data_IF_711281053235
#
_entry.id   IF_711281053235
#
_cell.length_a   1.000
_cell.length_b   1.000
_cell.length_c   1.000
_cell.angle_alpha   90.00
_cell.angle_beta   90.00
_cell.angle_gamma   90.00
#
_symmetry.space_group_name_H-M   'P 1'
#
loop_
_entity.id
_entity.type
_entity.pdbx_description
1 polymer ?
#
# COMPACT_ATOMS: atom_id res chain seq x y z
N UNK A 1 21.88 2.54 -26.50
CA UNK A 1 21.13 1.55 -25.85
C UNK A 1 21.55 1.58 -24.39
N UNK A 2 20.21 2.44 -23.43
CA UNK A 2 20.29 3.15 -22.70
C UNK A 2 20.41 1.94 -21.55
N UNK A 3 21.37 2.36 -20.40
CA UNK A 3 21.73 0.72 -19.34
C UNK A 3 20.60 1.29 -18.11
N UNK A 4 19.90 -0.16 -17.88
CA UNK A 4 19.41 0.23 -16.24
C UNK A 4 20.47 0.86 -15.48
N UNK A 5 19.81 1.46 -14.85
CA UNK A 5 20.78 2.32 -13.87
C UNK A 5 20.29 1.60 -12.61
N UNK A 6 21.15 1.67 -12.04
CA UNK A 6 21.15 0.84 -10.52
C UNK A 6 20.40 1.82 -9.52
N UNK A 7 19.38 1.45 -9.16
CA UNK A 7 18.22 2.42 -8.18
C UNK A 7 18.16 1.45 -6.81
N UNK A 8 18.36 0.14 -6.84
CA UNK A 8 18.21 -0.50 -5.47
C UNK A 8 18.46 -0.41 -3.92
N UNK A 9 20.18 0.13 -4.65
CA UNK A 9 21.03 0.17 -3.23
C UNK A 9 20.64 1.86 -2.54
N UNK A 10 20.47 3.29 -3.13
CA UNK A 10 20.17 4.22 -3.01
C UNK A 10 18.92 3.98 -1.81
N UNK A 11 18.28 3.19 -2.20
CA UNK A 11 16.74 3.09 -1.90
C UNK A 11 16.59 2.44 -0.61
N UNK A 12 17.34 1.12 -0.52
CA UNK A 12 17.89 0.85 0.99
C UNK A 12 18.49 2.01 2.39
N UNK A 13 19.49 2.64 0.99
CA UNK A 13 20.07 3.63 2.05
C UNK A 13 18.94 4.57 2.99
N UNK A 14 17.81 5.31 1.94
CA UNK A 14 16.99 6.15 1.91
C UNK A 14 16.03 5.43 2.74
N UNK A 15 15.32 4.16 2.90
CA UNK A 15 14.75 3.52 3.97
C UNK A 15 15.29 3.19 5.35
N UNK A 16 16.62 3.14 5.48
CA UNK A 16 17.38 3.67 6.38
C UNK A 16 17.63 4.57 6.97
N UNK A 17 17.51 5.96 6.54
CA UNK A 17 17.38 6.91 6.99
C UNK A 17 16.90 7.56 7.53
N UNK A 18 14.98 7.01 7.14
CA UNK A 18 13.70 6.75 7.36
C UNK A 18 13.69 6.23 8.73
N UNK A 19 14.17 5.17 9.11
CA UNK A 19 14.30 4.83 10.52
C UNK A 19 15.33 4.96 11.63
N UNK A 20 16.83 5.83 11.25
CA UNK A 20 17.49 6.44 12.06
C UNK A 20 16.88 8.20 12.74
N UNK A 21 16.16 8.21 11.63
CA UNK A 21 15.12 9.73 12.58
C UNK A 21 14.47 9.38 13.56
N UNK A 22 14.63 8.35 14.43
CA UNK A 22 13.83 7.96 15.67
C UNK A 22 14.55 7.36 16.65
N UNK A 23 15.05 8.91 17.29
CA UNK A 23 14.99 8.41 18.78
C UNK A 23 13.97 9.60 19.91
N UNK A 24 14.40 9.09 21.13
CA UNK A 24 14.04 8.35 21.70
C UNK A 24 12.09 7.88 21.85
N UNK A 25 11.55 7.32 22.43
CA UNK A 25 10.11 7.23 22.67
C UNK A 25 9.65 8.60 23.47
N UNK A 26 8.77 9.55 23.20
CA UNK A 26 7.86 10.43 24.14
C UNK A 26 6.68 9.51 24.11
N UNK A 27 6.94 8.71 26.02
CA UNK A 27 5.37 8.64 26.40
C UNK A 27 5.56 9.95 26.80
N UNK A 28 3.52 10.16 26.22
CA UNK A 28 2.64 11.30 26.89
C UNK A 28 1.10 10.73 27.11
N UNK A 29 1.17 10.27 28.27
CA UNK A 29 -0.05 10.09 28.83
C UNK A 29 -0.89 11.05 28.76
N UNK A 30 -2.21 10.22 28.54
CA UNK A 30 -3.37 11.56 28.19
C UNK A 30 -3.60 12.86 29.55
N UNK A 31 -3.44 13.81 28.52
CA UNK A 31 -4.42 15.10 29.08
C UNK A 31 -4.78 15.91 27.67
N UNK A 32 -5.97 15.70 27.78
CA UNK A 32 -7.19 16.70 26.75
C UNK A 32 -6.73 17.17 26.01
N UNK A 33 -7.69 17.50 25.00
CA UNK A 33 -7.39 18.54 23.87
C UNK A 33 -6.26 18.45 22.78
N UNK A 34 -5.78 17.55 22.17
CA UNK A 34 -6.45 17.57 20.31
C UNK A 34 -5.41 16.70 20.02
N UNK A 35 -6.39 15.91 18.89
CA UNK A 35 -6.58 14.59 18.18
C UNK A 35 -4.98 14.73 17.26
N UNK A 36 -4.12 14.68 17.96
CA UNK A 36 -3.26 14.38 16.51
C UNK A 36 -2.77 12.81 16.55
N UNK A 37 -3.20 12.13 15.45
CA UNK A 37 -3.14 10.68 15.44
C UNK A 37 -1.44 10.14 15.18
N UNK A 38 -1.07 9.77 16.02
CA UNK A 38 0.29 9.23 15.60
C UNK A 38 -0.10 7.42 15.12
N UNK A 39 1.17 7.24 13.86
CA UNK A 39 0.94 6.01 13.12
C UNK A 39 1.78 5.36 14.08
N UNK A 40 1.65 4.41 14.91
CA UNK A 40 3.11 3.54 14.85
C UNK A 40 2.99 2.35 13.82
N UNK A 41 4.55 2.40 13.53
CA UNK A 41 5.15 1.86 12.20
C UNK A 41 5.62 0.51 13.01
N UNK A 42 4.63 -0.05 12.79
CA UNK A 42 5.09 -1.69 13.05
C UNK A 42 5.53 -2.26 11.69
N UNK A 43 6.90 -2.79 11.59
CA UNK A 43 7.31 -3.07 10.41
C UNK A 43 6.76 -4.78 10.46
N UNK A 44 6.27 -5.23 9.16
CA UNK A 44 5.64 -6.42 9.08
C UNK A 44 6.48 -7.56 8.95
N UNK A 45 7.72 -7.35 8.92
CA UNK A 45 9.18 -8.54 9.16
C UNK A 45 9.21 -8.68 10.76
N UNK A 46 9.13 -9.82 10.68
CA UNK A 46 9.97 -10.25 12.48
C UNK A 46 10.91 -10.01 13.04
N UNK A 47 11.61 -10.33 14.17
CA UNK A 47 13.29 -9.87 14.13
C UNK A 47 13.33 -11.14 14.09
N UNK A 48 12.96 -12.26 14.10
CA UNK A 48 13.64 -14.01 13.87
C UNK A 48 13.97 -14.11 12.24
N UNK A 49 12.65 -13.30 11.43
CA UNK A 49 13.14 -13.46 10.19
C UNK A 49 14.34 -12.49 9.46
N UNK A 50 14.46 -11.27 10.20
CA UNK A 50 15.35 -10.10 9.60
C UNK A 50 16.79 -10.92 10.47
N UNK A 51 16.92 -11.55 11.40
CA UNK A 51 18.14 -12.35 11.80
C UNK A 51 18.32 -13.59 11.06
N UNK A 52 17.58 -14.32 10.64
CA UNK A 52 17.69 -15.25 9.52
C UNK A 52 18.18 -14.51 7.91
N UNK A 53 17.63 -13.68 7.88
CA UNK A 53 18.11 -12.73 7.22
C UNK A 53 19.65 -12.61 6.77
N UNK A 54 19.66 -12.15 8.05
CA UNK A 54 20.99 -11.59 8.17
C UNK A 54 22.82 -12.41 8.63
N UNK A 55 22.00 -13.54 9.21
CA UNK A 55 22.93 -15.24 9.12
C UNK A 55 23.47 -15.32 7.53
N UNK A 56 21.61 -15.91 6.74
CA UNK A 56 21.95 -15.89 5.07
C UNK A 56 22.84 -15.62 4.89
N UNK A 57 22.52 -13.89 4.39
CA UNK A 57 23.46 -12.94 3.90
C UNK A 57 24.93 -13.35 4.20
N UNK A 58 25.16 -13.34 5.61
CA UNK A 58 27.07 -12.90 5.99
C UNK A 58 27.33 -14.39 5.70
N UNK A 59 26.80 -15.64 6.11
CA UNK A 59 27.51 -17.38 5.36
C UNK A 59 27.09 -17.14 3.71
N UNK A 60 26.40 -16.71 2.53
CA UNK A 60 26.54 -16.77 1.48
C UNK A 60 27.47 -15.45 0.82
N UNK A 61 27.79 -14.19 1.70
CA UNK A 61 29.03 -13.09 1.45
C UNK A 61 30.47 -13.87 2.16
N UNK A 62 30.73 -14.51 3.36
CA UNK A 62 30.89 -15.54 3.79
C UNK A 62 32.84 -15.49 2.52
N UNK A 63 32.32 -16.59 1.81
CA UNK A 63 33.26 -17.20 1.26
C UNK A 63 34.00 -15.96 0.27
N UNK A 64 33.39 -15.10 -0.66
CA UNK A 64 34.02 -13.72 -0.81
C UNK A 64 34.89 -12.87 -0.23
N UNK A 65 34.26 -12.96 1.12
CA UNK A 65 35.27 -11.64 2.19
C UNK A 65 36.28 -12.92 2.64
N UNK A 66 36.11 -13.91 2.52
CA UNK A 66 37.56 -14.86 2.86
C UNK A 66 38.32 -14.94 2.31
N UNK A 67 38.01 -14.62 0.91
CA UNK A 67 39.15 -15.06 -0.47
C UNK A 67 39.21 -13.71 -0.30
N UNK A 68 38.71 -12.63 -0.39
CA UNK A 68 39.11 -10.92 -0.45
C UNK A 68 39.95 -10.46 0.66
N UNK A 69 39.80 -11.18 2.11
CA UNK A 69 41.00 -11.27 3.02
C UNK A 69 42.79 -11.58 2.69
N UNK A 70 42.37 -13.02 2.18
CA UNK A 70 43.44 -13.83 1.95
C UNK A 70 44.40 -13.15 0.93
N UNK A 71 43.61 -11.79 0.24
CA UNK A 71 44.32 -10.83 -0.36
C UNK A 71 44.73 -9.86 0.35
N UNK A 72 44.40 -9.48 1.24
CA UNK A 72 44.89 -8.19 2.31
C UNK A 72 43.94 -7.44 1.74
N UNK A 73 42.71 -6.95 1.58
CA UNK A 73 41.44 -6.44 1.41
C UNK A 73 41.00 -5.79 2.70
N UNK A 74 41.65 -4.04 2.35
CA UNK A 74 41.10 -3.60 3.69
C UNK A 74 39.45 -3.38 3.52
N UNK A 75 39.17 -3.31 3.06
CA UNK A 75 37.55 -3.22 2.70
C UNK A 75 36.73 -4.85 2.95
N UNK A 76 37.22 -5.86 2.63
CA UNK A 76 36.63 -7.01 3.32
C UNK A 76 36.79 -7.18 4.72
N UNK A 77 37.88 -6.72 5.72
CA UNK A 77 37.84 -6.65 6.68
C UNK A 77 36.69 -5.52 7.22
N UNK A 78 36.84 -4.21 6.59
CA UNK A 78 35.82 -3.39 7.07
C UNK A 78 34.74 -3.70 7.30
N UNK A 79 34.33 -4.26 5.92
CA UNK A 79 32.78 -4.92 5.58
C UNK A 79 32.48 -6.12 7.18
N UNK A 80 33.22 -7.30 6.81
CA UNK A 80 33.23 -8.11 7.88
C UNK A 80 32.89 -7.53 9.66
N UNK A 81 33.66 -7.15 9.99
CA UNK A 81 33.95 -6.25 11.29
C UNK A 81 32.42 -5.35 11.56
N UNK A 82 32.34 -4.55 10.52
CA UNK A 82 31.22 -4.12 10.89
C UNK A 82 29.82 -4.39 10.36
N UNK A 83 29.65 -5.42 9.74
CA UNK A 83 29.06 -6.27 9.55
C UNK A 83 28.39 -7.28 11.13
N UNK A 84 29.61 -7.67 11.50
CA UNK A 84 29.24 -8.93 12.87
C UNK A 84 29.21 -7.30 14.54
N UNK A 85 29.49 -5.97 14.21
CA UNK A 85 29.28 -5.67 15.21
C UNK A 85 27.53 -5.08 15.21
N UNK A 86 27.04 -4.76 14.05
CA UNK A 86 25.72 -4.50 13.99
C UNK A 86 24.55 -5.40 14.12
N UNK A 87 25.21 -6.97 14.12
CA UNK A 87 24.75 -8.37 14.07
C UNK A 87 24.31 -8.91 15.74
N UNK A 88 25.70 -8.14 16.57
CA UNK A 88 26.06 -8.35 18.00
C UNK A 88 25.03 -7.65 18.25
N UNK A 89 25.03 -6.19 18.18
CA UNK A 89 23.97 -5.37 18.71
C UNK A 89 22.52 -5.60 18.04
N UNK A 90 22.13 -6.42 17.01
CA UNK A 90 20.98 -6.91 17.20
C UNK A 90 20.63 -7.86 18.26
N UNK A 91 21.00 -8.86 18.25
CA UNK A 91 20.59 -9.98 19.19
C UNK A 91 20.90 -9.68 20.16
N UNK A 92 21.92 -8.34 21.12
CA UNK A 92 22.11 -7.98 22.54
C UNK A 92 20.30 -7.11 22.53
N UNK A 93 19.86 -6.34 21.55
CA UNK A 93 18.85 -5.64 21.81
C UNK A 93 17.13 -6.12 21.58
N UNK A 94 17.41 -7.67 21.20
CA UNK A 94 15.88 -8.45 20.97
C UNK A 94 15.07 -8.51 22.02
N UNK A 95 15.68 -8.39 23.45
CA UNK A 95 14.59 -8.74 24.14
C UNK A 95 14.50 -7.31 25.25
N UNK A 96 15.32 -6.24 24.70
CA UNK A 96 14.48 -4.58 25.26
C UNK A 96 13.87 -3.69 24.23
N UNK A 97 14.72 -3.69 23.09
CA UNK A 97 14.06 -3.07 22.07
C UNK A 97 13.85 -3.76 20.88
N UNK A 98 12.81 -4.70 20.40
CA UNK A 98 12.62 -5.32 19.02
C UNK A 98 12.88 -4.56 17.90
N UNK A 99 12.15 -3.25 17.41
CA UNK A 99 12.26 -2.36 16.71
C UNK A 99 13.51 -1.84 16.09
N UNK A 100 14.96 -1.46 17.54
CA UNK A 100 16.18 -1.39 16.91
C UNK A 100 16.72 -2.68 16.97
N UNK A 101 16.48 -3.51 17.05
CA UNK A 101 16.85 -5.21 17.01
C UNK A 101 16.88 -5.37 15.27
N UNK A 102 15.63 -5.38 15.04
CA UNK A 102 15.23 -5.35 13.79
C UNK A 102 15.89 -4.17 12.61
N UNK A 103 16.65 -3.41 12.65
CA UNK A 103 16.89 -2.13 11.92
C UNK A 103 18.67 -2.34 12.23
N UNK A 104 19.05 -3.15 13.30
CA UNK A 104 20.92 -3.80 13.24
C UNK A 104 20.84 -4.75 12.51
N UNK A 105 19.81 -5.72 12.77
CA UNK A 105 19.78 -6.74 11.53
C UNK A 105 19.81 -6.81 10.05
N UNK A 106 18.76 -6.27 9.73
CA UNK A 106 18.62 -5.50 8.51
C UNK A 106 20.12 -4.50 8.26
N UNK A 107 21.18 -3.64 9.24
CA UNK A 107 22.42 -3.15 8.72
C UNK A 107 23.25 -4.49 8.78
N UNK A 108 23.41 -5.14 9.04
CA UNK A 108 24.44 -6.26 9.48
C UNK A 108 24.15 -6.80 7.80
N UNK A 109 23.25 -7.06 7.40
CA UNK A 109 23.00 -8.11 6.10
C UNK A 109 23.03 -7.24 5.11
N UNK A 110 23.14 -6.06 5.21
CA UNK A 110 23.60 -4.94 4.16
C UNK A 110 25.00 -4.89 3.87
N UNK A 111 25.48 -4.98 5.09
CA UNK A 111 27.07 -5.02 5.32
C UNK A 111 27.37 -5.97 4.64
N UNK A 112 27.35 -7.36 4.74
CA UNK A 112 27.66 -8.41 3.85
C UNK A 112 27.58 -8.11 3.01
N UNK A 113 25.83 -7.58 2.24
CA UNK A 113 25.92 -7.98 0.50
C UNK A 113 27.00 -7.05 -0.09
N UNK A 114 27.64 -6.22 0.40
CA UNK A 114 28.71 -5.42 0.17
C UNK A 114 29.60 -6.69 -0.33
N UNK A 115 29.85 -7.52 -0.01
CA UNK A 115 30.89 -8.41 -0.30
C UNK A 115 31.67 -8.66 -1.37
N UNK A 116 31.01 -8.47 -2.46
CA UNK A 116 31.17 -8.84 -3.91
C UNK A 116 32.34 -7.62 -4.71
N UNK A 117 31.88 -6.31 -3.58
CA UNK A 117 33.00 -5.19 -4.21
C UNK A 117 34.43 -5.32 -3.82
N UNK A 118 34.76 -6.05 -3.11
CA UNK A 118 36.20 -6.06 -2.01
C UNK A 118 36.80 -7.12 -3.40
N UNK A 119 36.11 -7.78 -4.36
CA UNK A 119 36.53 -8.32 -5.47
C UNK A 119 37.56 -7.32 -6.40
N UNK A 120 37.07 -6.15 -6.40
CA UNK A 120 37.34 -5.13 -7.51
C UNK A 120 39.24 -4.49 -6.77
N UNK A 121 39.57 -5.12 -5.57
CA UNK A 121 40.79 -4.35 -4.64
C UNK A 121 41.57 -5.60 -4.63
N UNK A 122 41.24 -6.37 -5.19
CA UNK A 122 42.26 -7.61 -5.65
C UNK A 122 42.36 -7.74 -6.64
N UNK A 123 41.63 -7.31 -7.55
CA UNK A 123 41.43 -7.28 -9.20
C UNK A 123 42.75 -6.32 -9.01
N UNK A 124 42.71 -4.47 -8.69
CA UNK A 124 43.43 -3.59 -8.49
C UNK A 124 44.60 -4.17 -8.18
N UNK A 125 45.07 -4.90 -7.39
CA UNK A 125 46.06 -4.98 -6.84
C UNK A 125 47.36 -6.16 -7.79
N UNK A 126 46.27 -7.17 -7.86
CA UNK A 126 46.96 -7.82 -9.28
C UNK A 126 47.03 -7.34 -10.36
N UNK A 127 46.64 -6.38 -11.11
CA UNK A 127 46.90 -5.81 -12.32
C UNK A 127 48.20 -5.21 -11.61
N UNK A 128 48.52 -3.98 -10.64
CA UNK A 128 49.34 -3.19 -10.30
C UNK A 128 50.73 -4.24 -10.08
N UNK A 129 50.33 -5.53 -9.62
CA UNK A 129 51.99 -6.41 -8.86
C UNK A 129 52.57 -7.32 -9.87
N UNK A 130 51.58 -7.24 -11.37
CA UNK A 130 52.04 -7.84 -12.37
C UNK A 130 52.00 -7.05 -13.62
N UNK A 131 52.35 -5.86 -13.54
CA UNK A 131 52.72 -4.98 -14.49
C UNK A 131 54.17 -5.44 -15.11
N UNK A 132 54.84 -4.97 -15.63
CA UNK A 132 56.32 -5.04 -16.09
C UNK A 132 56.69 -4.01 -15.28
N UNK A 133 58.02 -3.84 -15.71
CA UNK A 133 59.11 -2.40 -14.91
C UNK A 133 58.80 -1.23 -15.56
N UNK A 134 58.22 -1.35 -16.93
CA UNK A 134 57.92 0.19 -17.64
C UNK A 134 56.34 0.09 -17.47
N UNK A 135 55.62 -0.51 -16.28
CA UNK A 135 54.13 -0.16 -16.18
C UNK A 135 53.02 -0.69 -17.27
N UNK A 136 54.10 -2.01 -18.46
CA UNK A 136 53.03 -2.11 -19.29
C UNK A 136 52.19 -3.43 -19.49
N UNK A 137 51.57 -3.51 -19.77
CA UNK A 137 50.63 -4.35 -19.94
C UNK A 137 51.62 -5.94 -20.89
N UNK A 138 51.40 -7.09 -20.22
CA UNK A 138 52.17 -8.23 -20.21
C UNK A 138 51.31 -9.30 -20.62
N UNK A 139 51.74 -10.37 -21.09
CA UNK A 139 51.08 -11.96 -21.31
C UNK A 139 50.89 -12.44 -19.92
N UNK A 140 51.96 -12.22 -18.74
CA UNK A 140 51.81 -12.47 -17.76
C UNK A 140 51.28 -11.88 -16.43
N UNK A 141 50.77 -10.54 -17.15
CA UNK A 141 49.63 -9.40 -16.49
C UNK A 141 48.05 -10.08 -16.54
N UNK A 142 48.23 -10.65 -17.91
CA UNK A 142 46.87 -11.15 -18.51
C UNK A 142 46.90 -12.85 -18.21
N UNK A 143 47.65 -13.39 -18.18
CA UNK A 143 47.41 -14.69 -17.60
C UNK A 143 47.02 -14.50 -15.98
N UNK A 144 47.77 -14.03 -14.96
CA UNK A 144 47.82 -13.93 -13.40
C UNK A 144 45.85 -13.26 -13.52
N UNK A 145 45.53 -12.04 -14.74
CA UNK A 145 44.30 -12.01 -14.54
C UNK A 145 43.02 -13.04 -14.82
N UNK A 146 43.60 -13.40 -15.73
CA UNK A 146 42.72 -14.93 -15.81
C UNK A 146 42.74 -15.74 -14.66
N UNK A 147 43.77 -16.08 -14.28
CA UNK A 147 43.84 -16.75 -12.67
C UNK A 147 43.53 -16.15 -12.09
N UNK A 148 43.02 -15.27 -11.40
CA UNK A 148 41.97 -14.51 -10.34
C UNK A 148 40.68 -14.44 -10.52
N UNK A 149 40.48 -14.55 -12.56
CA UNK A 149 38.81 -14.02 -12.43
C UNK A 149 38.49 -15.87 -12.67
N UNK A 150 38.96 -16.98 -12.55
CA UNK A 150 39.07 -18.87 -12.15
C UNK A 150 38.58 -18.65 -10.64
N UNK A 151 39.46 -18.08 -9.52
CA UNK A 151 39.04 -18.38 -8.49
C UNK A 151 38.30 -17.61 -8.08
N UNK A 152 37.64 -16.85 -8.76
CA UNK A 152 36.61 -15.78 -8.09
C UNK A 152 35.22 -16.40 -8.73
N UNK A 153 35.21 -17.07 -9.68
CA UNK A 153 34.35 -18.52 -10.28
C UNK A 153 34.42 -19.19 -9.62
N UNK A 154 35.51 -19.98 -8.99
CA UNK A 154 35.32 -21.14 -7.79
C UNK A 154 34.72 -20.12 -6.53
N UNK A 155 34.70 -18.95 -6.17
CA UNK A 155 34.30 -18.51 -4.84
C UNK A 155 32.40 -18.16 -4.91
N UNK A 156 32.35 -17.86 -6.27
CA UNK A 156 31.30 -17.90 -6.62
C UNK A 156 30.27 -19.27 -6.50
N UNK A 157 30.82 -20.74 -7.18
CA UNK A 157 30.75 -21.45 -7.35
C UNK A 157 30.37 -22.12 -5.68
N UNK A 158 31.06 -21.57 -4.67
CA UNK A 158 31.44 -22.55 -2.88
C UNK A 158 30.13 -21.48 -2.81
N UNK A 159 29.76 -20.25 -2.66
CA UNK A 159 28.56 -19.33 -2.70
C UNK A 159 27.51 -19.79 -2.97
N UNK A 160 27.42 -20.32 -3.61
CA UNK A 160 26.11 -21.27 -4.81
C UNK A 160 25.62 -22.68 -3.80
N UNK A 161 26.87 -23.51 -3.54
CA UNK A 161 26.32 -24.23 -2.47
C UNK A 161 26.05 -24.05 -1.36
N UNK A 162 26.48 -22.75 -0.56
CA UNK A 162 25.85 -22.21 0.43
C UNK A 162 24.46 -21.44 0.59
N UNK A 163 24.30 -21.21 -0.34
CA UNK A 163 22.93 -20.29 -0.48
C UNK A 163 21.84 -21.53 -0.72
N UNK A 164 22.05 -22.70 -1.45
CA UNK A 164 21.49 -24.24 -1.59
C UNK A 164 20.72 -24.18 -0.23
N UNK A 165 22.30 -24.98 0.48
CA UNK A 165 22.26 -24.99 1.63
C UNK A 165 21.40 -24.45 2.71
N UNK A 166 20.88 -22.97 2.50
CA UNK A 166 20.07 -21.89 3.71
C UNK A 166 18.80 -21.95 2.75
N UNK A 167 18.22 -23.13 1.55
CA UNK A 167 17.65 -22.95 0.86
C UNK A 167 17.02 -21.75 -0.10
N UNK A 168 18.60 -21.69 -0.80
CA UNK A 168 18.17 -19.63 -1.77
C UNK A 168 18.28 -20.49 -2.89
N UNK A 169 17.32 -20.45 -3.66
CA UNK A 169 17.02 -21.15 -5.47
C UNK A 169 18.01 -20.10 -6.06
N UNK A 170 19.17 -20.61 -6.53
CA UNK A 170 19.92 -20.28 -7.52
C UNK A 170 19.16 -19.29 -8.75
N UNK A 171 18.82 -17.96 -8.61
CA UNK A 171 18.76 -17.78 -10.14
C UNK A 171 19.38 -18.08 -11.33
N UNK A 172 18.29 -18.29 -12.78
CA UNK A 172 18.86 -18.31 -14.24
C UNK A 172 20.08 -17.74 -14.41
N UNK A 173 19.64 -16.75 -13.58
CA UNK A 173 20.96 -15.11 -14.56
C UNK A 173 21.96 -15.49 -13.95
N UNK A 174 22.46 -15.92 -13.07
CA UNK A 174 23.62 -16.57 -12.37
C UNK A 174 24.55 -17.57 -13.38
N UNK A 175 23.57 -18.60 -13.75
CA UNK A 175 24.30 -19.36 -14.55
C UNK A 175 24.28 -18.96 -16.42
N UNK A 176 23.32 -17.73 -16.81
CA UNK A 176 24.14 -17.10 -18.01
C UNK A 176 25.20 -16.10 -17.57
N UNK A 177 24.85 -15.47 -16.64
CA UNK A 177 26.56 -14.65 -16.68
C UNK A 177 27.83 -15.51 -16.13
N UNK A 178 27.41 -16.96 -15.76
CA UNK A 178 28.70 -17.84 -15.47
C UNK A 178 29.45 -18.08 -17.00
N UNK A 179 28.41 -18.74 -17.66
CA UNK A 179 28.63 -19.01 -19.37
C UNK A 179 29.25 -17.97 -20.10
N UNK A 180 28.77 -16.73 -19.88
CA UNK A 180 29.34 -15.89 -20.86
C UNK A 180 30.44 -14.95 -20.40
N UNK A 181 30.70 -15.28 -18.97
CA UNK A 181 32.08 -15.14 -18.39
C UNK A 181 33.33 -16.20 -18.74
N UNK A 182 33.01 -17.57 -18.93
CA UNK A 182 33.89 -17.97 -19.40
C UNK A 182 34.15 -18.05 -20.77
N UNK A 183 33.21 -17.91 -21.65
CA UNK A 183 33.14 -17.31 -23.16
C UNK A 183 34.42 -16.17 -22.85
N UNK A 184 34.15 -15.55 -22.17
CA UNK A 184 35.31 -14.31 -22.58
C UNK A 184 36.77 -14.81 -21.90
N UNK A 185 37.12 -16.18 -20.88
CA UNK A 185 38.03 -16.34 -20.78
C UNK A 185 38.40 -17.10 -21.94
N UNK A 186 37.90 -17.80 -22.65
CA UNK A 186 37.99 -18.18 -23.52
C UNK A 186 38.56 -17.63 -25.17
N UNK A 187 37.80 -16.31 -25.16
CA UNK A 187 38.12 -15.79 -26.02
C UNK A 187 39.44 -14.59 -25.66
N UNK A 188 40.15 -14.43 -24.34
CA UNK A 188 40.86 -13.68 -23.99
C UNK A 188 41.96 -14.68 -24.10
N UNK A 189 42.59 -15.96 -24.02
CA UNK A 189 43.31 -17.22 -24.37
C UNK A 189 43.23 -17.23 -25.59
N UNK A 190 42.78 -17.12 -26.43
CA UNK A 190 42.56 -17.15 -28.21
C UNK A 190 43.14 -16.11 -28.30
N UNK A 191 43.19 -14.94 -27.77
CA UNK A 191 43.31 -13.50 -27.96
C UNK A 191 45.38 -13.59 -27.87
N UNK A 192 45.47 -13.88 -26.51
CA UNK A 192 46.78 -14.16 -25.93
C UNK A 192 47.25 -15.14 -26.88
N UNK A 193 47.50 -15.83 -27.42
CA UNK A 193 47.76 -16.65 -28.34
C UNK A 193 48.05 -16.15 -30.17
N UNK A 194 46.93 -15.26 -30.25
CA UNK A 194 47.10 -14.60 -31.51
C UNK A 194 48.08 -13.37 -31.02
N UNK A 195 48.98 -12.99 -29.82
CA UNK A 195 49.55 -12.14 -29.94
C UNK A 195 49.05 -10.66 -29.53
N UNK A 196 47.54 -10.61 -29.33
CA UNK A 196 46.99 -9.17 -29.13
C UNK A 196 46.65 -9.41 -27.57
N UNK A 197 47.60 -8.79 -26.73
CA UNK A 197 47.78 -8.85 -25.43
C UNK A 197 47.09 -7.83 -24.57
N UNK A 198 46.74 -6.53 -25.33
CA UNK A 198 45.57 -5.40 -24.51
C UNK A 198 44.40 -5.87 -24.94
N UNK A 199 43.73 -6.68 -25.83
CA UNK A 199 42.49 -6.82 -26.29
C UNK A 199 42.58 -8.44 -25.34
N UNK A 200 43.07 -9.23 -25.33
CA UNK A 200 43.39 -10.12 -24.09
C UNK A 200 42.69 -9.87 -22.66
N UNK A 201 43.75 -8.96 -22.34
CA UNK A 201 43.30 -8.00 -20.96
C UNK A 201 42.59 -7.91 -20.57
N UNK A 202 41.95 -7.15 -21.85
CA UNK A 202 40.56 -6.31 -21.36
C UNK A 202 39.22 -7.16 -21.32
N UNK A 203 39.25 -8.47 -22.24
CA UNK A 203 38.29 -9.85 -22.23
C UNK A 203 38.81 -10.60 -20.95
N UNK A 204 39.82 -10.48 -19.66
CA UNK A 204 39.86 -11.45 -18.82
C UNK A 204 39.48 -10.11 -17.96
N UNK A 205 39.64 -9.30 -18.07
CA UNK A 205 38.94 -8.18 -16.69
C UNK A 205 37.54 -8.38 -16.69
N UNK A 206 36.88 -8.33 -18.01
CA UNK A 206 35.76 -8.05 -18.59
C UNK A 206 34.93 -9.89 -17.34
N UNK A 207 35.61 -10.80 -18.00
CA UNK A 207 35.47 -12.34 -17.50
C UNK A 207 35.21 -11.77 -15.81
N UNK A 208 36.37 -11.41 -15.30
CA UNK A 208 36.20 -10.80 -14.06
C UNK A 208 34.61 -10.06 -13.57
N UNK A 209 34.53 -9.21 -13.86
CA UNK A 209 33.68 -8.53 -13.27
C UNK A 209 31.98 -9.27 -13.70
N UNK A 210 32.22 -9.73 -15.02
CA UNK A 210 30.99 -10.79 -14.76
C UNK A 210 30.85 -11.86 -13.46
N UNK A 211 31.93 -12.21 -13.30
CA UNK A 211 31.55 -13.04 -12.13
C UNK A 211 31.30 -12.57 -10.69
N UNK A 212 32.00 -11.11 -10.58
CA UNK A 212 31.31 -10.43 -9.75
C UNK A 212 30.42 -10.02 -9.62
N UNK A 213 29.82 -9.88 -10.77
CA UNK A 213 28.18 -9.40 -11.15
C UNK A 213 27.29 -10.92 -10.50
N UNK A 214 27.40 -11.91 -11.18
CA UNK A 214 27.15 -13.04 -10.80
C UNK A 214 26.55 -12.96 -9.20
N UNK A 215 27.66 -13.12 -8.63
CA UNK A 215 27.83 -13.26 -6.92
C UNK A 215 27.05 -11.80 -6.60
N UNK A 216 27.49 -11.08 -7.28
CA UNK A 216 26.18 -9.81 -6.32
C UNK A 216 24.54 -10.39 -6.62
N UNK A 217 24.32 -11.11 -7.74
CA UNK A 217 22.91 -11.73 -8.06
C UNK A 217 22.40 -12.48 -7.27
N UNK A 218 23.45 -13.60 -7.10
CA UNK A 218 22.99 -14.69 -6.18
C UNK A 218 22.85 -13.93 -4.23
N UNK A 219 23.48 -12.79 -4.29
CA UNK A 219 23.37 -12.14 -2.62
C UNK A 219 22.01 -11.66 -2.97
N UNK A 220 21.36 -10.99 -4.09
CA UNK A 220 20.52 -10.42 -4.06
C UNK A 220 19.17 -11.43 -4.14
N UNK A 221 19.60 -12.65 -4.74
CA UNK A 221 18.20 -13.44 -4.52
C UNK A 221 17.89 -14.20 -3.40
N UNK A 222 19.15 -14.17 -1.96
CA UNK A 222 18.52 -14.05 -0.77
C UNK A 222 17.72 -13.31 -0.11
N UNK A 223 18.18 -11.81 -0.74
CA UNK A 223 17.07 -10.96 -0.24
C UNK A 223 15.50 -11.24 -0.82
N UNK A 224 15.93 -11.25 -1.59
CA UNK A 224 14.31 -11.72 -2.54
C UNK A 224 13.54 -13.25 -1.98
N UNK A 225 14.37 -13.81 -1.48
CA UNK A 225 13.26 -15.09 -1.03
C UNK A 225 13.09 -15.38 0.55
N UNK A 226 14.30 -14.50 1.33
CA UNK A 226 14.19 -14.18 2.83
C UNK A 226 13.13 -13.65 3.41
N UNK A 227 12.99 -12.52 2.41
CA UNK A 227 12.20 -11.20 2.37
C UNK A 227 10.69 -11.79 1.72
N UNK A 228 10.54 -12.68 1.19
CA UNK A 228 9.47 -12.76 0.04
C UNK A 228 9.19 -12.16 -0.82
N UNK A 229 10.20 -11.31 -1.15
CA UNK A 229 10.11 -10.26 -2.23
C UNK A 229 9.26 -10.62 -3.84
N UNK A 230 8.64 -9.49 -4.59
CA UNK A 230 7.72 -9.85 -5.70
C UNK A 230 9.66 -10.38 -7.05
N UNK A 231 9.69 -11.20 -7.48
CA UNK A 231 10.61 -12.29 -7.64
C UNK A 231 10.52 -11.89 -9.49
N UNK A 232 9.59 -10.55 -9.77
CA UNK A 232 9.52 -9.72 -11.15
C UNK A 232 11.04 -8.49 -10.90
N UNK A 233 11.55 -8.79 -11.73
CA UNK A 233 12.94 -7.75 -12.04
C UNK A 233 11.83 -6.40 -12.42
N UNK A 234 11.71 -5.36 -11.55
CA UNK A 234 11.65 -3.92 -11.91
C UNK A 234 10.45 -3.47 -10.98
N UNK A 235 9.77 -4.48 -10.13
CA UNK A 235 9.07 -3.76 -9.10
C UNK A 235 9.87 -3.42 -7.72
N UNK A 236 9.85 -1.95 -7.57
CA UNK A 236 10.73 -1.64 -6.12
C UNK A 236 10.16 -2.26 -4.92
N UNK A 237 11.69 -2.19 -4.03
CA UNK A 237 11.49 -3.14 -2.72
C UNK A 237 10.40 -2.63 -1.97
N UNK A 238 9.81 -1.25 -2.41
CA UNK A 238 9.38 -0.28 -1.25
C UNK A 238 8.19 -0.97 -0.83
N UNK A 239 7.07 -1.25 -1.50
CA UNK A 239 5.83 -1.65 -1.51
C UNK A 239 5.48 -2.76 0.10
N UNK A 240 6.45 -3.78 -0.28
CA UNK A 240 6.70 -4.56 1.03
C UNK A 240 7.55 -4.51 2.29
N UNK A 241 8.82 -3.58 1.73
CA UNK A 241 9.30 -2.96 3.32
C UNK A 241 8.74 -2.33 3.90
N UNK A 242 8.19 -1.24 3.04
CA UNK A 242 7.23 0.29 3.64
C UNK A 242 6.03 -0.12 3.20
N UNK A 243 5.02 0.38 4.60
CA UNK A 243 3.53 0.82 4.27
C UNK A 243 3.79 2.24 3.82
N UNK A 244 3.62 1.97 2.38
CA UNK A 244 3.60 3.58 1.56
C UNK A 244 3.29 4.47 2.48
N UNK A 245 3.86 5.45 2.61
CA UNK A 245 3.73 6.67 3.44
C UNK A 245 2.81 7.79 2.65
N UNK A 246 1.28 7.70 2.88
CA UNK A 246 0.84 8.87 2.60
C UNK A 246 1.23 10.04 3.15
N UNK A 247 1.00 10.89 2.14
CA UNK A 247 1.99 12.08 3.03
C UNK A 247 0.94 13.02 4.40
N UNK A 248 1.85 13.01 5.37
CA UNK A 248 1.05 13.09 6.76
C UNK A 248 -0.06 14.58 6.22
N UNK A 249 0.30 15.26 5.33
CA UNK A 249 -0.15 16.78 4.95
C UNK A 249 -0.95 16.56 4.42
N UNK A 250 -1.59 15.20 3.12
CA UNK A 250 -2.60 14.83 2.67
C UNK A 250 -3.32 13.91 3.10
N UNK A 251 -3.12 13.18 3.84
CA UNK A 251 -3.99 11.85 4.35
C UNK A 251 -4.37 12.69 5.34
N UNK A 252 -4.15 14.03 6.38
CA UNK A 252 -4.30 14.78 6.96
C UNK A 252 -5.71 15.68 6.31
N UNK A 253 -5.30 16.31 5.03
CA UNK A 253 -6.20 17.02 4.21
C UNK A 253 -7.39 16.40 3.57
N UNK A 254 -7.01 15.31 3.22
CA UNK A 254 -8.07 13.96 3.02
C UNK A 254 -8.83 13.62 4.07
N UNK A 255 -8.69 13.45 5.42
CA UNK A 255 -9.22 13.20 6.62
C UNK A 255 -9.74 14.60 7.40
N UNK A 256 -9.66 15.28 6.60
CA UNK A 256 -10.34 16.40 7.24
C UNK A 256 -11.72 16.98 6.01
N UNK A 257 -11.54 15.99 5.01
CA UNK A 257 -12.91 16.38 4.31
C UNK A 257 -13.65 14.98 3.92
N UNK A 258 -13.43 13.99 4.90
CA UNK A 258 -14.45 12.76 5.10
C UNK A 258 -14.54 12.78 5.89
N UNK A 259 -16.53 11.98 6.30
CA UNK A 259 -16.94 11.57 7.65
C UNK A 259 -15.99 10.73 8.63
N UNK A 260 -15.75 11.11 9.77
CA UNK A 260 -15.23 9.86 10.51
C UNK A 260 -15.38 8.71 10.68
N UNK A 261 -16.66 8.25 10.28
CA UNK A 261 -16.48 6.67 10.61
C UNK A 261 -15.96 6.26 9.24
N UNK A 262 -15.78 6.72 7.90
CA UNK A 262 -15.15 6.17 6.43
C UNK A 262 -13.57 6.06 7.19
N UNK A 263 -13.28 7.22 7.57
CA UNK A 263 -12.06 7.43 8.03
C UNK A 263 -11.49 6.30 9.77
N UNK A 264 -12.64 6.01 10.22
CA UNK A 264 -12.63 4.96 10.67
C UNK A 264 -11.89 3.53 10.23
N UNK A 265 -12.85 3.34 9.37
CA UNK A 265 -12.46 1.93 8.32
C UNK A 265 -11.65 2.06 7.70
N UNK A 266 -10.89 3.12 6.93
CA UNK A 266 -9.95 3.17 6.06
C UNK A 266 -8.61 3.28 7.06
N UNK A 267 -8.16 3.63 8.06
CA UNK A 267 -7.56 3.46 8.93
C UNK A 267 -7.37 1.95 9.58
N UNK A 268 -8.52 1.50 9.75
CA UNK A 268 -8.39 -0.28 9.97
C UNK A 268 -7.62 -1.09 9.08
N UNK A 269 -8.19 -0.90 7.99
CA UNK A 269 -8.02 -1.29 6.30
C UNK A 269 -6.22 -1.25 6.14
N UNK A 270 -5.95 0.28 6.17
CA UNK A 270 -4.81 0.99 6.06
C UNK A 270 -3.72 -0.51 7.22
N UNK A 271 -4.26 -0.25 8.47
CA UNK A 271 -3.32 -0.67 9.69
C UNK A 271 -3.46 -2.43 9.28
N UNK A 272 -4.74 -2.69 8.73
CA UNK A 272 -4.08 -4.46 8.60
C UNK A 272 -3.18 -4.88 6.89
N UNK A 273 -3.00 -3.53 6.37
CA UNK A 273 -2.57 -4.00 5.34
C UNK A 273 -2.86 -4.43 4.09
N UNK A 274 -4.21 -3.71 4.24
CA UNK A 274 -5.12 -4.07 2.70
C UNK A 274 -5.28 -3.22 1.23
N UNK A 275 -4.98 -2.00 1.76
CA UNK A 275 -4.39 -0.98 1.18
C UNK A 275 -2.93 -0.52 0.90
N UNK A 276 -2.47 -0.95 -0.10
CA UNK A 276 -0.95 -0.64 -0.11
C UNK A 276 -1.01 -0.16 -1.29
N UNK A 277 -1.46 0.93 -1.90
CA UNK A 277 -1.31 2.00 -3.04
C UNK A 277 -2.39 3.43 -3.31
N UNK A 278 -2.12 3.88 -3.68
CA UNK A 278 -2.69 5.14 -3.65
C UNK A 278 -3.87 5.42 -4.57
N UNK A 279 -3.63 4.44 -5.56
CA UNK A 279 -4.84 4.46 -6.80
C UNK A 279 -6.29 3.43 -5.66
N UNK A 280 -5.19 2.34 -5.38
CA UNK A 280 -6.39 1.51 -3.74
C UNK A 280 -7.21 2.39 -2.48
N UNK A 281 -6.43 3.58 -2.43
CA UNK A 281 -7.09 4.15 -1.51
C UNK A 281 -7.70 5.12 -2.25
N UNK A 282 -8.10 5.64 -3.18
CA UNK A 282 -8.67 6.58 -4.17
C UNK A 282 -9.94 5.87 -4.00
N UNK A 283 -9.50 4.36 -5.17
CA UNK A 283 -10.71 3.79 -5.02
C UNK A 283 -11.57 2.93 -4.36
N UNK A 284 -11.00 2.99 -3.18
CA UNK A 284 -11.79 2.03 -1.73
C UNK A 284 -12.57 3.28 -0.91
N UNK A 285 -11.79 4.41 -1.52
CA UNK A 285 -12.77 5.69 -0.49
C UNK A 285 -13.69 6.08 -1.36
N UNK A 286 -13.94 6.02 -3.08
CA UNK A 286 -14.62 6.32 -4.06
C UNK A 286 -15.87 5.28 -3.63
N UNK A 287 -15.26 4.16 -3.52
CA UNK A 287 -16.78 2.79 -3.49
C UNK A 287 -16.86 2.93 -2.27
N UNK A 288 -16.90 3.21 -1.32
CA UNK A 288 -17.32 3.96 0.18
C UNK A 288 -17.82 5.22 0.10
N UNK A 289 -17.37 6.19 -0.88
CA UNK A 289 -18.38 7.07 -0.93
C UNK A 289 -19.83 6.58 -1.60
N UNK A 290 -19.74 6.19 -2.42
CA UNK A 290 -20.62 5.57 -3.67
C UNK A 290 -21.59 4.81 -3.14
N UNK A 291 -21.21 3.57 -2.08
CA UNK A 291 -22.19 3.41 -1.03
C UNK A 291 -22.75 4.14 0.00
N UNK A 292 -22.17 4.88 0.69
CA UNK A 292 -23.22 6.12 1.35
C UNK A 292 -24.09 6.70 1.06
N UNK A 293 -23.77 7.08 -0.34
CA UNK A 293 -24.38 7.76 -1.27
C UNK A 293 -25.68 7.03 -1.62
N UNK A 294 -25.50 5.77 -1.77
CA UNK A 294 -27.06 4.85 -2.03
C UNK A 294 -27.44 4.45 -0.78
N UNK A 295 -26.55 4.40 0.25
CA UNK A 295 -27.26 4.04 1.68
C UNK A 295 -28.09 5.22 2.21
N UNK A 296 -27.45 6.51 1.95
CA UNK A 296 -28.22 8.03 2.39
C UNK A 296 -29.71 8.06 1.57
N UNK A 297 -29.33 7.91 -0.24
CA UNK A 297 -30.72 7.85 -0.90
C UNK A 297 -31.54 6.85 -0.43
N UNK A 298 -31.41 5.54 -0.24
CA UNK A 298 -32.10 4.76 0.37
C UNK A 298 -33.07 5.60 1.42
N UNK A 299 -32.27 5.83 2.64
CA UNK A 299 -32.42 6.50 3.86
C UNK A 299 -33.48 7.45 3.69
N UNK A 300 -33.13 8.19 2.83
CA UNK A 300 -34.01 9.76 2.38
C UNK A 300 -35.20 9.28 1.83
N UNK A 301 -35.53 8.26 0.81
CA UNK A 301 -36.70 7.71 -0.11
C UNK A 301 -37.71 7.15 1.18
N UNK A 302 -37.04 5.96 2.09
CA UNK A 302 -37.62 5.82 3.30
C UNK A 302 -38.08 6.93 3.64
N UNK A 303 -37.56 7.55 4.52
CA UNK A 303 -38.01 9.00 5.71
C UNK A 303 -39.17 9.72 4.82
N UNK A 304 -39.07 10.28 3.37
CA UNK A 304 -39.91 11.02 2.66
C UNK A 304 -40.79 10.42 2.47
N UNK A 305 -41.11 9.00 2.05
CA UNK A 305 -42.24 8.28 1.85
C UNK A 305 -42.80 8.31 2.89
N UNK A 306 -42.45 7.99 3.99
CA UNK A 306 -43.26 8.28 5.50
C UNK A 306 -43.75 9.30 5.72
N UNK A 307 -43.17 10.48 5.74
CA UNK A 307 -43.53 11.96 5.62
C UNK A 307 -44.67 12.37 4.88
N UNK A 308 -44.43 11.74 3.26
CA UNK A 308 -45.71 12.00 2.55
C UNK A 308 -46.87 10.94 3.22
N UNK A 309 -46.49 9.58 3.56
CA UNK A 309 -47.70 9.22 3.97
C UNK A 309 -48.51 9.90 4.96
N UNK A 310 -47.90 10.30 6.47
CA UNK A 310 -48.15 10.73 7.35
C UNK A 310 -49.02 11.82 6.73
N UNK A 311 -48.57 13.06 5.11
CA UNK A 311 -49.57 14.16 5.11
C UNK A 311 -50.50 13.69 4.61
N UNK A 312 -50.72 12.64 3.67
CA UNK A 312 -52.20 12.13 3.52
C UNK A 312 -53.06 11.74 4.39
N UNK A 313 -52.31 11.01 5.04
CA UNK A 313 -53.32 10.04 6.45
C UNK A 313 -53.66 11.66 7.22
N UNK A 314 -52.73 13.05 7.46
CA UNK A 314 -53.81 13.66 7.74
C UNK A 314 -54.37 15.21 7.46
N UNK A 315 -54.65 14.80 5.84
CA UNK A 315 -55.62 15.47 4.64
C UNK A 315 -56.64 14.65 5.08
N UNK A 316 -56.43 13.31 5.21
CA UNK A 316 -57.99 12.59 4.84
C UNK A 316 -58.33 12.36 6.55
N UNK A 317 -58.12 12.54 7.38
CA UNK A 317 -58.53 12.15 8.55
C UNK A 317 -58.79 13.19 9.82
N UNK A 318 -57.66 14.26 9.56
CA UNK A 318 -57.73 15.64 10.15
C UNK A 318 -58.18 16.83 10.30
N UNK A 319 -58.34 16.65 8.74
CA UNK A 319 -59.23 18.77 8.11
C UNK A 319 -60.36 18.26 8.30
N UNK A 320 -61.34 19.10 8.01
CA UNK A 320 -62.73 19.35 7.96
C UNK A 320 -62.78 18.78 6.94
N UNK A 321 -64.23 18.34 7.42
CA UNK A 321 -64.72 17.26 5.65
C UNK A 321 -65.43 18.39 4.63
N UNK A 322 -65.41 19.92 4.63
CA UNK A 322 -65.13 21.17 3.93
C UNK A 322 -64.15 21.67 2.98
N UNK A 323 -63.11 20.68 3.34
CA UNK A 323 -61.96 21.15 3.57
C UNK A 323 -61.51 20.93 2.11
N UNK A 324 -61.43 21.68 0.99
CA UNK A 324 -60.86 21.24 -0.63
C UNK A 324 -59.80 20.48 -0.81
N UNK A 325 -58.68 20.37 0.43
CA UNK A 325 -57.28 19.52 0.31
C UNK A 325 -57.92 18.12 0.28
N UNK A 326 -58.29 18.04 1.74
CA UNK A 326 -59.11 16.65 1.46
C UNK A 326 -60.21 16.07 0.93
N UNK A 327 -60.94 16.77 0.14
CA UNK A 327 -61.56 16.60 -1.21
C UNK A 327 -60.72 16.14 -2.37
N UNK A 328 -59.83 16.84 -2.59
CA UNK A 328 -58.72 16.14 -3.79
C UNK A 328 -58.02 15.26 -3.71
N UNK A 329 -57.65 14.82 -2.16
CA UNK A 329 -56.51 14.18 -1.56
C UNK A 329 -57.63 12.68 -1.73
N UNK A 330 -58.46 12.83 -1.33
CA UNK A 330 -59.76 11.78 -1.13
C UNK A 330 -60.02 11.09 -3.03
N UNK A 331 -60.39 11.94 -3.55
CA UNK A 331 -60.92 11.63 -4.61
C UNK A 331 -59.16 11.12 -5.81
N UNK A 332 -58.43 11.46 -5.12
CA UNK A 332 -56.64 10.72 -6.07
C UNK A 332 -56.62 9.70 -5.68
N UNK A 333 -57.21 9.45 -4.00
CA UNK A 333 -57.00 8.25 -3.44
C UNK A 333 -57.36 6.64 -3.94
N UNK A 334 -59.34 7.67 -4.05
CA UNK A 334 -60.32 6.79 -4.64
C UNK A 334 -59.57 6.43 -6.13
N UNK A 335 -59.56 7.29 -7.26
CA UNK A 335 -58.63 7.15 -8.58
C UNK A 335 -57.44 6.16 -8.66
N UNK A 336 -56.67 6.09 -7.57
CA UNK A 336 -55.43 5.01 -7.45
C UNK A 336 -56.47 3.98 -6.93
N UNK A 337 -57.59 3.31 -6.53
CA UNK A 337 -57.79 2.53 -5.91
C UNK A 337 -56.63 2.09 -4.50
N UNK A 338 -57.00 2.86 -3.50
CA UNK A 338 -56.13 3.36 -2.40
C UNK A 338 -56.85 3.31 -1.09
N UNK A 339 -58.42 2.99 -1.63
CA UNK A 339 -59.29 2.99 -0.67
C UNK A 339 -59.76 2.00 -0.47
N UNK A 340 -61.21 1.54 0.78
CA UNK A 340 -61.91 0.70 0.78
C UNK A 340 -62.84 1.09 1.08
N UNK A 341 -63.98 0.53 0.14
CA UNK A 341 -65.30 1.09 -0.31
C UNK A 341 -65.41 2.70 0.22
N UNK A 342 -66.79 2.99 0.08
CA UNK A 342 -67.48 4.45 0.63
C UNK A 342 -66.55 5.49 1.64
N UNK A 343 -66.44 4.32 2.82
CA UNK A 343 -65.92 4.35 4.00
C UNK A 343 -64.59 5.55 4.03
N UNK A 344 -63.98 5.52 2.67
CA UNK A 344 -62.79 6.71 2.38
C UNK A 344 -61.55 5.22 3.84
N UNK A 345 -61.80 4.61 4.00
CA UNK A 345 -60.71 3.41 4.77
C UNK A 345 -59.38 3.49 3.81
N UNK A 346 -58.24 3.91 4.11
CA UNK A 346 -56.52 4.04 3.62
C UNK A 346 -56.20 2.63 3.48
N UNK A 347 -56.19 2.19 2.32
CA UNK A 347 -55.38 1.09 2.42
C UNK A 347 -53.67 1.47 2.41
N UNK A 348 -53.16 1.08 3.41
CA UNK A 348 -51.73 1.64 4.02
C UNK A 348 -50.90 1.01 3.40
N UNK A 349 -50.66 -0.36 3.31
CA UNK A 349 -49.58 -1.12 2.70
C UNK A 349 -49.14 -0.61 1.04
N UNK A 350 -50.75 -0.45 0.18
CA UNK A 350 -50.48 -0.25 -1.22
C UNK A 350 -50.07 1.33 -0.98
N UNK A 351 -50.38 2.60 -0.24
CA UNK A 351 -50.49 3.71 -0.72
C UNK A 351 -48.80 3.87 -0.02
N UNK A 352 -48.31 3.03 0.86
CA UNK A 352 -46.84 3.56 1.04
C UNK A 352 -46.24 2.68 -0.05
N UNK A 353 -46.41 1.49 -0.81
CA UNK A 353 -46.12 0.86 -1.76
C UNK A 353 -45.78 2.12 -2.67
N UNK A 354 -47.03 2.70 -3.24
CA UNK A 354 -46.98 3.12 -4.45
C UNK A 354 -46.63 4.87 -4.17
N UNK A 355 -46.45 5.81 -2.54
CA UNK A 355 -45.30 6.25 -2.33
C UNK A 355 -44.00 6.48 -2.30
N UNK A 356 -43.69 5.00 -2.57
CA UNK A 356 -42.20 4.80 -2.37
C UNK A 356 -41.61 4.60 -3.93
N UNK A 357 -42.51 3.93 -4.32
CA UNK A 357 -42.31 4.16 -5.87
C UNK A 357 -42.30 5.55 -6.75
N UNK A 358 -43.23 5.88 -6.45
CA UNK A 358 -43.26 7.54 -6.74
C UNK A 358 -41.94 8.36 -6.04
N UNK A 359 -41.60 8.24 -5.51
CA UNK A 359 -40.21 9.16 -4.13
C UNK A 359 -38.98 8.58 -4.65
N UNK A 360 -39.25 7.43 -5.32
CA UNK A 360 -37.91 6.70 -6.30
C UNK A 360 -37.72 6.57 -7.15
N UNK A 361 -38.83 6.83 -7.97
CA UNK A 361 -39.44 7.79 -9.78
C UNK A 361 -38.30 9.57 -9.51
N UNK A 362 -38.33 10.54 -8.12
CA UNK A 362 -38.62 11.08 -8.33
C UNK A 362 -37.36 11.56 -8.33
N UNK A 363 -36.73 10.95 -6.86
CA UNK A 363 -35.23 10.65 -6.73
C UNK A 363 -34.49 10.33 -8.01
N UNK A 364 -34.47 9.29 -8.57
CA UNK A 364 -33.81 8.91 -9.84
C UNK A 364 -34.24 10.03 -11.33
N UNK A 365 -35.15 10.54 -11.21
CA UNK A 365 -35.22 11.53 -12.79
C UNK A 365 -34.70 12.91 -12.25
N UNK A 366 -34.41 13.07 -10.82
CA UNK A 366 -33.73 14.38 -10.66
C UNK A 366 -32.73 14.69 -10.12
N UNK A 367 -31.83 13.47 -9.94
CA UNK A 367 -31.06 12.73 -8.83
C UNK A 367 -31.07 13.63 -7.27
N UNK A 368 -31.81 13.81 -6.57
CA UNK A 368 -32.08 14.28 -5.58
C UNK A 368 -32.34 13.64 -4.38
N UNK A 369 -32.12 14.10 -2.98
CA UNK A 369 -32.25 13.44 -1.59
C UNK A 369 -32.56 14.25 -0.62
N UNK A 370 -32.92 13.84 0.26
CA UNK A 370 -33.05 14.93 1.96
C UNK A 370 -34.15 15.64 1.56
N UNK A 371 -34.09 17.07 2.11
CA UNK A 371 -35.12 17.69 1.84
C UNK A 371 -35.65 18.66 0.17
N UNK A 372 -34.56 18.52 -0.68
CA UNK A 372 -34.95 18.45 -1.91
C UNK A 372 -35.61 17.78 -2.43
N UNK A 373 -35.52 16.13 -2.63
CA UNK A 373 -36.22 15.45 -2.53
C UNK A 373 -37.75 15.38 -2.00
N UNK A 374 -38.00 15.81 -0.58
CA UNK A 374 -39.10 16.32 -0.07
C UNK A 374 -39.71 17.12 -0.93
N UNK A 375 -39.39 18.49 -0.80
CA UNK A 375 -40.04 19.03 -1.80
C UNK A 375 -40.55 19.26 -3.11
N UNK A 376 -39.58 18.62 -3.78
CA UNK A 376 -39.75 18.04 -5.19
C UNK A 376 -41.37 17.03 -5.12
N UNK A 377 -41.46 16.09 -4.42
CA UNK A 377 -42.19 14.90 -4.01
C UNK A 377 -43.47 15.10 -3.60
N UNK A 378 -43.70 16.58 -2.66
CA UNK A 378 -44.53 17.19 -2.15
C UNK A 378 -45.27 17.85 -3.56
N UNK A 379 -44.31 18.90 -4.41
CA UNK A 379 -44.76 19.74 -4.97
C UNK A 379 -45.51 18.63 -6.70
N UNK A 380 -44.82 17.58 -6.84
CA UNK A 380 -44.89 16.60 -8.01
C UNK A 380 -46.45 16.18 -7.47
N UNK A 381 -46.49 15.57 -6.57
CA UNK A 381 -47.95 15.24 -5.69
C UNK A 381 -49.26 16.42 -6.09
N UNK A 382 -48.95 17.59 -5.40
CA UNK A 382 -49.92 18.60 -5.76
C UNK A 382 -50.20 18.64 -6.99
N UNK A 383 -49.38 18.84 -7.75
CA UNK A 383 -49.38 18.68 -9.49
C UNK A 383 -50.53 17.50 -9.82
N UNK A 384 -49.89 16.16 -9.54
CA UNK A 384 -50.57 14.81 -9.61
C UNK A 384 -51.81 15.19 -8.98
N UNK A 385 -52.13 15.49 -8.36
CA UNK A 385 -53.69 15.42 -7.62
C UNK A 385 -54.57 16.54 -8.36
N UNK A 386 -54.26 17.68 -8.64
CA UNK A 386 -55.12 18.81 -9.84
C UNK A 386 -54.30 18.20 -10.62
N UNK A 387 -53.60 17.68 -11.41
CA UNK A 387 -54.06 17.12 -12.80
C UNK A 387 -55.25 15.55 -12.97
N UNK A 388 -55.23 15.24 -11.85
CA UNK A 388 -55.56 14.09 -11.64
C UNK A 388 -57.25 14.06 -11.46
N UNK A 389 -57.97 15.20 -10.62
CA UNK A 389 -58.62 15.59 -9.86
C UNK A 389 -59.67 16.85 -10.47
N UNK A 390 -59.09 17.55 -10.86
CA UNK A 390 -58.98 19.30 -11.06
C UNK A 390 -59.15 19.63 -9.82
N UNK A 391 -58.87 19.48 -9.17
CA UNK A 391 -58.84 20.47 -7.36
C UNK A 391 -57.50 20.60 -7.02
N UNK A 392 -57.45 21.66 -6.79
CA UNK A 392 -56.10 22.26 -6.48
C UNK A 392 -56.07 22.11 -4.94
N UNK A 393 -54.76 21.53 -4.39
CA UNK A 393 -54.18 21.16 -3.04
C UNK A 393 -52.98 21.52 -2.32
N UNK A 394 -52.93 22.18 -1.41
CA UNK A 394 -51.85 22.26 -0.58
C UNK A 394 -51.17 21.62 0.71
N UNK A 395 -50.47 20.25 -0.16
CA UNK A 395 -50.18 19.71 0.97
C UNK A 395 -48.73 20.22 1.40
N UNK A 396 -48.22 21.62 0.66
CA UNK A 396 -47.17 22.05 1.45
C UNK A 396 -47.63 22.91 2.76
N UNK A 397 -48.59 23.06 2.87
CA UNK A 397 -49.21 23.78 4.32
C UNK A 397 -49.04 22.45 5.08
N UNK A 398 -49.83 21.25 4.66
CA UNK A 398 -50.32 19.82 5.72
C UNK A 398 -48.76 19.26 6.31
N UNK A 399 -47.96 19.66 5.25
CA UNK A 399 -46.03 19.32 5.38
C UNK A 399 -45.65 20.39 6.35
N UNK A 400 -45.98 21.50 6.41
CA UNK A 400 -45.76 22.16 7.76
C UNK A 400 -46.48 22.21 9.06
N UNK A 401 -47.58 22.02 8.92
CA UNK A 401 -48.36 21.62 10.34
C UNK A 401 -48.14 20.21 10.65
N UNK A 402 -47.60 18.68 9.72
CA UNK A 402 -47.44 17.59 10.38
C UNK A 402 -45.66 17.76 10.65
N UNK A 403 -45.09 18.64 10.27
CA UNK A 403 -43.63 19.00 10.90
C UNK A 403 -43.71 19.78 12.30
N UNK A 404 -44.88 20.23 12.56
CA UNK A 404 -44.71 21.35 13.62
C UNK A 404 -45.50 20.42 14.78
N UNK A 405 -46.08 19.34 14.97
CA UNK A 405 -46.62 18.46 15.72
C UNK A 405 -45.47 17.15 16.08
N UNK A 406 -45.10 16.68 14.65
CA UNK A 406 -44.05 15.67 14.86
C UNK A 406 -42.62 16.28 15.37
N UNK A 407 -42.45 17.55 14.93
CA UNK A 407 -40.75 17.76 15.47
C UNK A 407 -40.48 18.23 16.92
N UNK A 408 -41.63 18.13 18.10
CA UNK A 408 -41.81 17.97 19.55
C UNK A 408 -41.51 16.73 20.34
N UNK A 409 -41.88 15.00 18.73
CA UNK A 409 -41.48 14.11 19.48
C UNK A 409 -40.11 13.39 18.52
N UNK A 410 -39.75 14.05 17.35
CA UNK A 410 -38.64 13.44 17.25
C UNK A 410 -37.39 13.87 17.23
N UNK A 411 -37.52 15.42 17.60
CA UNK A 411 -36.30 15.99 18.19
C UNK A 411 -35.60 16.42 19.95
N UNK A 412 -36.67 15.82 20.84
CA UNK A 412 -36.61 15.83 21.78
C UNK A 412 -35.90 15.00 22.61
N UNK A 413 -34.53 15.10 22.40
CA UNK A 413 -33.50 14.06 23.23
C UNK A 413 -34.08 14.00 24.93
N UNK A 414 -33.61 12.55 25.70
CA UNK A 414 -33.96 12.82 26.96
C UNK A 414 -33.56 13.80 27.88
N UNK A 415 -34.16 14.81 28.48
CA UNK A 415 -33.54 15.78 29.30
C UNK A 415 -32.71 15.24 30.66
N UNK A 416 -32.37 15.94 30.87
CA UNK A 416 -31.20 15.19 32.40
C UNK A 416 -32.48 14.93 33.60
N UNK A 417 -32.67 14.01 33.87
CA UNK A 417 -32.95 13.27 35.05
C UNK A 417 -32.65 13.50 36.03
N UNK A 418 -33.08 15.13 36.97
CA UNK A 418 -32.82 15.04 38.58
C UNK A 418 -33.33 14.25 39.19
N UNK A 419 -32.37 13.16 39.72
CA UNK A 419 -32.54 12.40 41.57
C UNK A 419 -31.31 12.35 41.79
#
# INVERSE_FOLDING_TARGET
MKSPQILGLPLIILILISMLAVTPAITITQNSDSAGASVNVTARVTFEELLDLAYTVRNVSYPMLNWSMSYNSTLAHVILARGDNFLERAVNLSSTNTTRAKIFAMIAAIYYAHAPVTAYQVLGKTIRDNLSENHTITNDTVEAVLDKALEVKNVLLNAIDVAENYNVTKPALVDILIANADSKINYSLTLLQMGYVRYAFRAAVHAYHIYVKAYGVLIKAVFIEKLDLPRRYGEPLTPKLLIIRFEKKMLERLMKRLPRWIIKDIIKKIRAGNITSWEELREEIKKKIELSREIYRNVSIRVVTNVLTTVIIYSVYDLPPDNTTREGVLAWLQNKGLTIGPTAVIRMRELRRYLKEFVTNISETYNVSGLRLLNLSIYNLELQIEDETGIDVNLTIILKIVLRYTGHHIFGGPGPRHH
#
